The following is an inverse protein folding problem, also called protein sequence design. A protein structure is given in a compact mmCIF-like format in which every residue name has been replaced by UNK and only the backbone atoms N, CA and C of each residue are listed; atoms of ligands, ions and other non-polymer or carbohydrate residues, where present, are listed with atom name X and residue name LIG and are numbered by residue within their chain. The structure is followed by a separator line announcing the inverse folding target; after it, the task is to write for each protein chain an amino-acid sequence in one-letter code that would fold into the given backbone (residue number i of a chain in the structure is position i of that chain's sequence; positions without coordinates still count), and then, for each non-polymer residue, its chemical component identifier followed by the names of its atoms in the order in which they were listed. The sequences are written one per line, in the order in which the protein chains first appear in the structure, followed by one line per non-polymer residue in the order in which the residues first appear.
data_IF_873391962387
#
_entry.id   IF_873391962387
#
_cell.length_a   1.000
_cell.length_b   1.000
_cell.length_c   1.000
_cell.angle_alpha   90.00
_cell.angle_beta   90.00
_cell.angle_gamma   90.00
#
_symmetry.space_group_name_H-M   'P 1'
#
loop_
_entity.id
_entity.type
_entity.pdbx_description
1 polymer ?
#
# COMPACT_ATOMS: atom_id res chain seq x y z
N UNK A 1 4.80 -4.79 -13.30
CA UNK A 1 4.07 -5.89 -13.57
C UNK A 1 2.99 -5.14 -14.83
N UNK A 2 3.71 -5.40 -16.29
CA UNK A 2 2.82 -4.88 -17.33
C UNK A 2 2.03 -5.61 -17.35
N UNK A 3 0.61 -5.01 -17.86
CA UNK A 3 -0.28 -5.88 -17.92
C UNK A 3 -0.22 -6.67 -19.12
N UNK A 4 0.24 -7.71 -19.36
CA UNK A 4 0.40 -8.17 -20.43
C UNK A 4 -1.25 -9.53 -20.74
N UNK A 5 -1.64 -8.94 -22.04
CA UNK A 5 -2.54 -9.30 -22.47
C UNK A 5 -4.41 -8.39 -21.97
N UNK A 6 -3.96 -7.43 -22.05
CA UNK A 6 -5.36 -6.49 -21.91
C UNK A 6 -5.59 -5.53 -22.50
N UNK A 7 -7.01 -5.79 -23.51
CA UNK A 7 -7.29 -4.28 -24.35
C UNK A 7 -7.66 -3.35 -23.51
N UNK A 8 -7.40 -1.98 -24.05
CA UNK A 8 -7.70 -1.31 -23.41
C UNK A 8 -9.43 -0.82 -22.57
N UNK A 9 -10.03 -1.78 -23.36
CA UNK A 9 -11.28 -1.38 -22.86
C UNK A 9 -11.61 -2.31 -21.94
N UNK A 10 -10.89 -3.48 -21.28
CA UNK A 10 -10.73 -4.60 -20.04
C UNK A 10 -10.30 -3.29 -19.20
N UNK A 11 -9.15 -2.67 -19.52
CA UNK A 11 -8.28 -2.10 -18.47
C UNK A 11 -9.42 -1.33 -18.04
N UNK A 12 -9.86 -0.21 -18.76
CA UNK A 12 -10.82 0.96 -18.24
C UNK A 12 -11.37 0.36 -17.07
N UNK A 13 -12.39 -0.98 -17.61
CA UNK A 13 -13.41 -2.13 -16.63
C UNK A 13 -12.92 -2.56 -15.91
N UNK A 14 -11.91 -2.86 -15.52
CA UNK A 14 -10.37 -3.26 -14.15
C UNK A 14 -10.51 -2.11 -13.27
N UNK A 15 -10.04 -0.88 -13.79
CA UNK A 15 -10.20 0.55 -13.30
C UNK A 15 -11.44 1.19 -12.36
N UNK A 16 -12.44 0.57 -12.99
CA UNK A 16 -13.85 1.28 -12.51
C UNK A 16 -14.35 -0.07 -11.49
N UNK A 17 -13.70 -0.99 -11.58
CA UNK A 17 -14.48 -1.86 -10.66
C UNK A 17 -14.48 -1.66 -8.87
N UNK A 18 -15.46 -1.42 -8.77
CA UNK A 18 -15.90 -1.81 -6.87
C UNK A 18 -14.99 -2.87 -6.40
N UNK A 19 -15.05 -3.95 -6.91
CA UNK A 19 -14.71 -5.30 -6.27
C UNK A 19 -13.60 -5.62 -6.05
N UNK A 20 -12.70 -4.70 -6.05
CA UNK A 20 -10.80 -4.97 -5.90
C UNK A 20 -10.67 -4.16 -4.54
N UNK A 21 -10.07 -5.15 -3.50
CA UNK A 21 -9.74 -4.72 -2.46
C UNK A 21 -7.85 -5.29 -2.13
N UNK A 22 -7.20 -4.27 -1.54
CA UNK A 22 -6.23 -4.97 -0.80
C UNK A 22 -5.90 -5.21 0.19
N UNK A 23 -6.05 -6.40 1.52
CA UNK A 23 -5.18 -6.36 2.80
C UNK A 23 -3.86 -6.42 3.00
N UNK A 24 -3.29 -5.76 3.77
CA UNK A 24 -1.88 -5.53 4.21
C UNK A 24 -2.15 -6.35 5.40
N UNK A 25 -1.31 -7.73 5.37
CA UNK A 25 -0.47 -8.15 6.16
C UNK A 25 0.83 -7.80 6.63
N UNK A 26 1.09 -8.59 7.87
CA UNK A 26 2.28 -8.65 8.62
C UNK A 26 3.51 -9.59 8.84
N UNK A 27 4.83 -9.85 8.33
CA UNK A 27 5.22 -11.33 8.52
C UNK A 27 6.74 -10.89 8.59
N UNK A 28 7.07 -11.52 10.00
CA UNK A 28 8.62 -11.45 9.91
C UNK A 28 9.80 -11.66 8.96
N UNK A 29 10.63 -10.67 8.84
CA UNK A 29 11.33 -10.56 7.78
C UNK A 29 12.89 -11.36 7.93
N UNK A 30 12.90 -12.03 9.13
CA UNK A 30 14.24 -12.80 9.51
C UNK A 30 13.64 -14.39 9.66
N UNK A 31 12.14 -14.78 9.43
CA UNK A 31 11.49 -15.97 9.23
C UNK A 31 11.35 -16.36 7.70
N UNK A 32 11.94 -17.80 8.41
CA UNK A 32 11.61 -18.57 6.60
C UNK A 32 10.51 -18.82 6.37
N UNK A 33 9.57 -19.18 7.31
CA UNK A 33 8.14 -19.86 7.16
C UNK A 33 7.32 -18.98 6.68
N UNK A 34 7.56 -17.44 6.93
CA UNK A 34 6.34 -16.00 6.30
C UNK A 34 5.28 -16.08 7.20
N UNK A 35 5.37 -16.62 8.21
CA UNK A 35 3.61 -16.65 8.60
C UNK A 35 3.50 -15.65 9.11
N UNK A 36 2.17 -15.16 8.95
CA UNK A 36 1.37 -13.70 8.96
C UNK A 36 1.40 -13.61 10.54
N UNK A 37 2.12 -12.64 11.00
CA UNK A 37 1.61 -11.79 12.47
C UNK A 37 0.63 -11.56 12.82
N UNK A 38 -0.14 -11.58 14.35
CA UNK A 38 -1.64 -11.26 14.31
C UNK A 38 -1.66 -9.77 14.13
N UNK A 39 -2.72 -9.39 13.20
CA UNK A 39 -2.92 -7.72 13.10
C UNK A 39 -3.27 -7.00 14.09
N UNK A 40 -4.10 -7.67 15.28
CA UNK A 40 -4.73 -6.90 16.75
C UNK A 40 -3.10 -6.37 17.33
N UNK A 41 -2.11 -7.38 17.29
CA UNK A 41 -1.44 -6.67 18.57
C UNK A 41 0.05 -6.46 17.64
N UNK A 42 -0.11 -6.49 16.53
CA UNK A 42 1.36 -5.86 15.22
C UNK A 42 0.88 -4.21 14.36
N UNK A 43 -0.12 -4.21 14.14
CA UNK A 43 -1.09 -3.95 13.14
C UNK A 43 -1.91 -2.48 13.66
N UNK A 44 -2.34 -1.18 13.30
CA UNK A 44 -3.13 -0.22 13.47
C UNK A 44 -3.23 0.89 12.53
N UNK A 45 -4.41 1.60 12.09
CA UNK A 45 -4.94 2.39 11.19
C UNK A 45 -5.50 1.23 10.48
N UNK A 46 -5.40 2.05 8.71
CA UNK A 46 -6.29 1.03 7.52
C UNK A 46 -5.49 -0.32 7.47
N UNK A 47 -5.60 -1.21 7.69
CA UNK A 47 -4.93 -2.51 6.76
C UNK A 47 -6.18 -2.67 5.56
N UNK A 48 -6.40 -2.17 5.13
CA UNK A 48 -7.63 -2.74 3.82
C UNK A 48 -7.48 -1.07 2.84
N UNK A 49 -7.24 -1.16 1.79
CA UNK A 49 -7.25 -0.20 0.74
C UNK A 49 -8.33 -1.19 -0.66
N UNK A 50 -9.16 0.17 -0.88
CA UNK A 50 -10.06 -0.22 -2.30
C UNK A 50 -9.24 -0.26 -3.64
N UNK A 51 -9.79 -0.12 -4.61
CA UNK A 51 -8.80 0.36 -5.44
C UNK A 51 -8.80 1.82 -6.18
N UNK A 52 -7.75 2.56 -6.18
CA UNK A 52 -8.02 3.88 -6.53
C UNK A 52 -7.78 3.90 -7.99
N UNK A 53 -8.42 4.67 -8.84
CA UNK A 53 -7.90 4.97 -10.50
C UNK A 53 -7.58 6.06 -10.35
N UNK A 54 -5.62 6.20 -10.36
CA UNK A 54 -5.62 7.98 -10.73
C UNK A 54 -4.45 7.19 -11.65
N UNK A 55 -3.43 9.17 -11.95
CA UNK A 55 -3.03 9.02 -13.24
C UNK A 55 -1.58 8.63 -12.50
N UNK A 56 -1.09 8.24 -13.06
CA UNK A 56 0.79 7.89 -12.75
C UNK A 56 1.57 9.03 -13.26
N UNK A 57 2.62 9.07 -13.27
CA UNK A 57 3.62 10.02 -13.06
C UNK A 57 4.36 9.73 -14.96
N UNK A 58 3.39 8.77 -15.59
CA UNK A 58 3.62 8.94 -17.32
C UNK A 58 2.23 9.23 -17.56
N UNK A 59 1.34 9.98 -17.09
CA UNK A 59 0.16 10.47 -16.81
C UNK A 59 -0.39 9.67 -17.74
N UNK A 60 -0.30 8.14 -17.26
CA UNK A 60 -1.67 7.21 -18.20
C UNK A 60 -2.58 7.08 -16.21
N UNK A 61 -3.70 6.64 -16.97
CA UNK A 61 -4.45 5.94 -15.85
C UNK A 61 -4.09 4.77 -15.53
N UNK A 62 -4.06 4.49 -14.26
CA UNK A 62 -3.74 3.30 -13.62
C UNK A 62 -4.53 2.99 -12.43
N UNK A 63 -4.44 1.80 -11.70
CA UNK A 63 -4.89 1.30 -10.67
C UNK A 63 -4.37 0.63 -9.38
N UNK A 64 -4.31 1.82 -8.29
CA UNK A 64 -3.18 1.77 -7.33
C UNK A 64 -4.11 1.20 -5.66
N UNK A 65 -3.16 0.62 -5.07
CA UNK A 65 -4.33 0.45 -3.77
C UNK A 65 -2.98 1.13 -2.98
N UNK A 66 -3.39 2.22 -2.00
CA UNK A 66 -3.02 3.41 -0.96
C UNK A 66 -3.06 2.82 0.52
N UNK A 67 -2.03 2.90 0.90
CA UNK A 67 -2.14 2.30 2.93
C UNK A 67 -1.04 4.19 3.41
N UNK A 68 -1.73 5.02 3.35
CA UNK A 68 -1.67 6.12 4.04
C UNK A 68 -1.47 6.24 5.56
N UNK A 69 -2.38 5.13 6.16
CA UNK A 69 -2.73 5.52 7.80
C UNK A 69 -2.28 3.97 8.50
N UNK A 70 -1.24 3.61 7.78
CA UNK A 70 -0.88 1.86 8.23
C UNK A 70 -0.19 2.27 9.26
N UNK A 71 0.89 1.62 10.33
CA UNK A 71 1.46 1.51 11.17
C UNK A 71 1.46 0.46 12.62
N UNK A 72 2.55 0.14 12.45
CA UNK A 72 3.25 -1.00 12.91
C UNK A 72 3.38 -0.85 14.76
N UNK A 73 3.01 -1.63 15.34
CA UNK A 73 3.19 -1.06 17.15
C UNK A 73 4.65 -1.18 17.82
N UNK A 74 5.28 -2.58 17.19
CA UNK A 74 6.60 -3.36 18.03
C UNK A 74 7.50 -2.83 16.67
N UNK A 75 8.53 -2.91 17.60
CA UNK A 75 9.98 -2.78 17.12
C UNK A 75 10.30 -4.27 16.34
N UNK A 76 10.89 -4.28 15.36
CA UNK A 76 11.49 -5.11 14.76
C UNK A 76 11.87 -4.76 12.87
N UNK A 77 12.18 -6.24 12.07
CA UNK A 77 12.49 -6.05 10.97
C UNK A 77 11.33 -7.06 10.19
N UNK A 78 10.37 -6.00 9.49
CA UNK A 78 9.48 -6.76 9.04
C UNK A 78 8.96 -6.49 7.64
N UNK A 79 8.03 -7.26 6.52
CA UNK A 79 8.06 -7.00 5.47
C UNK A 79 6.43 -7.18 5.56
N UNK A 80 5.76 -6.16 4.81
CA UNK A 80 4.05 -6.20 4.35
C UNK A 80 3.51 -7.16 3.45
N UNK A 81 2.85 -8.00 3.87
CA UNK A 81 2.22 -9.27 2.68
C UNK A 81 0.85 -8.45 2.32
N UNK A 82 1.02 -8.03 1.10
CA UNK A 82 -0.10 -7.52 0.29
C UNK A 82 -1.31 -8.67 -0.31
N UNK A 83 -2.69 -9.11 -0.09
CA UNK A 83 -3.38 -9.87 -0.75
C UNK A 83 -4.53 -9.10 -1.44
N UNK A 84 -4.27 -9.45 -2.94
CA UNK A 84 -5.31 -8.93 -3.49
C UNK A 84 -6.64 -9.61 -3.98
N UNK A 85 -7.60 -9.18 -3.37
CA UNK A 85 -8.83 -9.60 -3.41
C UNK A 85 -9.75 -9.19 -4.11
N UNK A 86 -10.67 -10.11 -5.09
CA UNK A 86 -12.05 -9.93 -6.00
C UNK A 86 -13.46 -10.42 -5.04
N UNK A 87 -14.02 -9.39 -5.11
CA UNK A 87 -15.63 -9.91 -4.67
C UNK A 87 -16.26 -10.22 -6.28
N UNK A 88 -16.42 -11.30 -6.47
CA UNK A 88 -17.34 -12.32 -7.50
C UNK A 88 -18.42 -13.08 -7.07
N UNK A 89 -19.96 -12.32 -6.82
CA UNK A 89 -21.16 -13.52 -6.86
C UNK A 89 -21.31 -13.52 -5.53
N UNK A 90 -20.71 -13.01 -4.61
CA UNK A 90 -21.17 -12.61 -2.96
C UNK A 90 -19.85 -13.37 -2.64
N UNK A 91 -19.44 -13.93 -3.29
CA UNK A 91 -17.51 -14.65 -2.83
C UNK A 91 -16.71 -13.68 -2.88
N UNK A 92 -15.72 -13.72 -1.89
CA UNK A 92 -14.42 -13.41 -1.95
C UNK A 92 -13.23 -13.85 -2.18
N UNK A 93 -12.46 -13.92 -3.48
CA UNK A 93 -11.30 -14.59 -3.78
C UNK A 93 -10.06 -14.11 -3.47
N UNK A 94 -9.31 -14.88 -3.32
CA UNK A 94 -7.77 -14.11 -3.06
C UNK A 94 -6.77 -14.21 -4.79
N UNK A 95 -6.64 -12.98 -5.55
CA UNK A 95 -6.12 -13.21 -6.80
C UNK A 95 -4.87 -13.20 -6.84
N UNK A 96 -4.00 -12.61 -5.87
CA UNK A 96 -2.62 -12.83 -5.82
C UNK A 96 -1.99 -12.45 -4.63
N UNK A 97 -0.74 -12.46 -3.78
CA UNK A 97 -0.14 -12.19 -3.10
C UNK A 97 1.33 -11.72 -3.45
N UNK A 98 1.69 -10.76 -2.93
CA UNK A 98 3.02 -9.82 -2.87
C UNK A 98 3.70 -9.46 -1.64
N UNK A 99 4.95 -9.42 -1.68
CA UNK A 99 5.48 -8.85 -0.35
C UNK A 99 6.49 -7.76 -0.93
N UNK A 100 6.35 -6.60 0.31
CA UNK A 100 7.41 -5.55 0.21
C UNK A 100 8.70 -5.86 0.14
N UNK A 101 9.89 -5.15 0.11
CA UNK A 101 10.80 -4.93 1.01
C UNK A 101 11.24 -4.88 1.99
N UNK A 102 12.07 -5.81 2.96
CA UNK A 102 11.97 -5.30 4.43
C UNK A 102 11.97 -4.10 4.91
N UNK A 103 11.76 -3.90 6.13
CA UNK A 103 12.07 -2.46 6.95
C UNK A 103 12.14 -2.62 7.66
N UNK A 104 12.58 -1.51 8.85
CA UNK A 104 13.01 -1.61 10.38
C UNK A 104 11.99 -0.38 10.92
N UNK A 105 11.20 -0.70 11.90
CA UNK A 105 10.27 -0.59 12.80
C UNK A 105 11.66 -0.09 14.07
N UNK A 106 11.72 0.92 14.15
CA UNK A 106 12.35 1.65 15.00
C UNK A 106 11.94 1.98 16.83
N UNK A 107 12.34 1.82 18.09
CA UNK A 107 12.39 2.48 18.97
C UNK A 107 12.35 3.97 18.48
N UNK A 108 11.63 4.82 19.71
CA UNK A 108 11.26 6.19 19.62
C UNK A 108 13.03 7.11 19.69
N UNK A 109 14.13 6.47 20.36
CA UNK A 109 15.15 7.18 20.54
C UNK A 109 16.32 6.57 19.30
N UNK A 110 16.25 5.54 18.97
CA UNK A 110 16.41 5.33 17.25
C UNK A 110 15.71 5.61 15.69
N UNK A 111 14.82 6.17 16.29
CA UNK A 111 14.28 6.83 15.00
C UNK A 111 14.72 7.78 14.06
N UNK A 112 14.93 7.30 12.70
CA UNK A 112 16.18 8.10 12.09
C UNK A 112 15.32 9.37 11.41
N UNK A 113 14.03 9.87 11.73
CA UNK A 113 13.28 10.62 11.26
C UNK A 113 12.46 10.11 10.15
N UNK A 114 11.42 10.61 9.92
CA UNK A 114 10.47 10.46 8.90
C UNK A 114 11.12 10.68 7.29
N UNK A 115 10.97 9.72 6.42
CA UNK A 115 10.81 10.10 4.99
C UNK A 115 9.88 11.46 4.63
N UNK A 116 10.80 12.05 3.94
CA UNK A 116 10.12 13.38 3.01
C UNK A 116 9.08 12.27 2.27
N UNK A 117 7.57 12.94 2.12
CA UNK A 117 6.37 12.70 0.83
C UNK A 117 7.78 12.50 -0.65
N UNK A 118 7.18 11.09 -1.15
CA UNK A 118 8.70 11.24 -2.62
C UNK A 118 6.81 12.02 -3.36
N UNK A 119 7.76 12.15 -4.76
CA UNK A 119 7.11 12.94 -5.85
C UNK A 119 5.41 11.74 -6.12
N UNK A 120 5.70 10.53 -5.99
CA UNK A 120 4.41 9.86 -6.51
C UNK A 120 3.11 9.79 -5.09
N UNK A 121 3.73 10.44 -4.09
CA UNK A 121 3.04 10.35 -2.46
C UNK A 121 2.24 11.40 -3.22
N UNK A 122 3.23 12.96 -3.33
CA UNK A 122 2.32 14.25 -3.35
C UNK A 122 1.26 14.22 -4.50
N UNK A 123 1.74 13.69 -5.70
CA UNK A 123 1.33 13.30 -7.03
C UNK A 123 -0.14 12.90 -6.85
N UNK A 124 -0.63 11.61 -5.87
CA UNK A 124 -1.06 10.96 -5.54
C UNK A 124 -2.47 12.03 -4.75
N UNK A 125 -1.52 12.19 -3.49
CA UNK A 125 -2.45 13.14 -2.74
C UNK A 125 -2.82 14.18 -3.35
N UNK A 126 -2.19 15.64 -5.16
CA UNK A 126 -3.26 15.87 -5.55
C UNK A 126 -4.30 15.86 -5.92
N UNK A 127 -4.78 14.10 -5.95
CA UNK A 127 -5.67 13.61 -6.61
C UNK A 127 -6.54 13.22 -5.53
N UNK A 128 -7.01 13.64 -4.51
CA UNK A 128 -7.61 13.95 -3.69
C UNK A 128 -6.92 12.44 -2.74
N UNK A 129 -6.31 12.00 -2.62
CA UNK A 129 -5.61 10.30 -2.12
C UNK A 129 -6.02 11.22 -0.19
N UNK A 130 -6.85 10.56 0.38
CA UNK A 130 -6.17 10.60 1.81
C UNK A 130 -4.71 10.18 2.36
N UNK A 131 -3.86 11.15 2.10
CA UNK A 131 -2.44 10.31 2.69
C UNK A 131 -1.89 11.15 3.88
N UNK A 132 -1.10 11.19 5.39
CA UNK A 132 -0.56 12.32 5.52
C UNK A 132 0.60 12.70 4.79
N UNK A 133 0.44 13.83 3.97
CA UNK A 133 1.82 14.36 3.57
C UNK A 133 2.28 15.64 4.63
N UNK A 134 3.79 15.43 4.84
CA UNK A 134 4.32 16.44 5.88
C UNK A 134 5.27 17.13 4.77
N UNK A 135 4.83 18.30 5.21
CA UNK A 135 5.36 19.32 3.87
C UNK A 135 6.53 19.77 4.82
N UNK A 136 7.66 19.78 4.06
CA UNK A 136 8.87 20.78 5.35
C UNK A 136 8.28 22.64 4.96
N UNK A 137 8.88 23.09 5.93
CA UNK A 137 9.33 24.62 6.00
C UNK A 137 10.53 24.76 5.11
N UNK A 138 10.42 25.47 4.04
CA UNK A 138 11.72 25.71 3.27
C UNK A 138 12.70 26.77 4.23
N UNK A 139 13.43 26.20 4.24
CA UNK A 139 14.42 27.15 4.41
C UNK A 139 14.75 27.71 3.85
N UNK A 140 14.68 29.48 3.88
CA UNK A 140 15.08 30.59 3.05
C UNK A 140 16.47 30.61 3.02
N UNK A 141 17.07 29.75 2.00
CA UNK A 141 18.75 30.61 2.02
C UNK A 141 18.75 31.68 1.25
#
# INVERSE_FOLDING_TARGET
MKWLQCSQEETKKYLQSPFYFVVANLVDANKHDQLLLPTQDYLSGATVSSLYKLRDIDNQDGGFFIFGDLSVKKQGKFKLQFCLFEIRDGVVENRNTTLSDPFTVYLPKQFPGALEATFLSRTFSDQGVKMRIRKEHRLQT
#
